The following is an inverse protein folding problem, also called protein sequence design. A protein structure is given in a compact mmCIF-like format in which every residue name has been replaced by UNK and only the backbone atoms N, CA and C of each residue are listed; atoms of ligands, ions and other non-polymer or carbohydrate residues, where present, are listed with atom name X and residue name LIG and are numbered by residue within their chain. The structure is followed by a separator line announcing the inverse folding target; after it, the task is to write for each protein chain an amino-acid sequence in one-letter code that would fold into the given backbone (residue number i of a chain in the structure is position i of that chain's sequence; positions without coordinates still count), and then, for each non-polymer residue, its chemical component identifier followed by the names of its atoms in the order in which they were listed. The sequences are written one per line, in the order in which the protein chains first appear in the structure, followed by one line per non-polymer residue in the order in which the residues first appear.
data_IF_434993709157
#
_entry.id   IF_434993709157
#
_cell.length_a   1.000
_cell.length_b   1.000
_cell.length_c   1.000
_cell.angle_alpha   90.00
_cell.angle_beta   90.00
_cell.angle_gamma   90.00
#
_symmetry.space_group_name_H-M   'P 1'
#
loop_
_entity.id
_entity.type
_entity.pdbx_description
1 polymer ?
#
# COMPACT_ATOMS: atom_id res chain seq x y z
N UNK A 1 -51.41 18.97 -48.28
CA UNK A 1 -50.41 18.97 -47.30
C UNK A 1 -50.50 17.92 -46.74
N UNK A 2 -49.24 16.82 -46.69
CA UNK A 2 -48.75 15.84 -46.13
C UNK A 2 -47.28 15.93 -46.39
N UNK A 3 -45.96 16.03 -45.80
CA UNK A 3 -45.05 16.05 -45.81
C UNK A 3 -44.91 14.54 -45.15
N UNK A 4 -44.55 13.20 -45.74
CA UNK A 4 -44.52 11.90 -45.47
C UNK A 4 -42.78 12.02 -44.50
N UNK A 5 -42.77 12.27 -43.20
CA UNK A 5 -41.80 11.75 -42.79
C UNK A 5 -41.64 10.65 -42.85
N UNK A 6 -40.17 10.31 -43.19
CA UNK A 6 -39.42 8.97 -43.63
C UNK A 6 -38.73 9.01 -42.19
N UNK A 7 -39.36 8.79 -41.38
CA UNK A 7 -38.69 8.22 -39.41
C UNK A 7 -37.34 7.16 -39.84
N UNK A 8 -36.42 7.51 -40.53
CA UNK A 8 -35.20 6.89 -40.37
C UNK A 8 -35.04 6.95 -39.14
N UNK A 9 -35.10 5.47 -38.42
CA UNK A 9 -34.65 4.96 -36.90
C UNK A 9 -32.82 4.89 -37.24
N UNK A 10 -32.11 5.76 -36.51
CA UNK A 10 -30.96 5.82 -36.42
C UNK A 10 -29.95 4.94 -35.32
N UNK A 11 -30.60 3.48 -36.33
CA UNK A 11 -29.56 2.40 -35.44
C UNK A 11 -28.05 2.77 -35.23
N UNK A 12 -27.94 3.34 -34.06
CA UNK A 12 -26.20 3.24 -33.31
C UNK A 12 -26.20 1.87 -33.24
N UNK A 13 -24.93 1.49 -34.08
CA UNK A 13 -23.74 0.53 -33.89
C UNK A 13 -22.62 0.75 -32.74
N UNK A 14 -23.22 0.58 -31.52
CA UNK A 14 -22.12 0.57 -30.60
C UNK A 14 -20.75 -0.75 -30.88
N UNK A 15 -20.12 -0.15 -31.00
CA UNK A 15 -18.68 -0.90 -31.14
C UNK A 15 -17.82 -0.80 -29.92
N UNK A 16 -17.87 -1.77 -28.87
CA UNK A 16 -16.92 -1.67 -27.45
C UNK A 16 -15.39 -2.36 -28.00
N UNK A 17 -14.26 -1.64 -27.67
CA UNK A 17 -13.13 -1.69 -28.16
C UNK A 17 -12.36 -2.45 -26.80
N UNK A 18 -11.90 -2.86 -26.11
CA UNK A 18 -11.34 -3.23 -25.30
C UNK A 18 -9.57 -2.28 -24.92
N UNK A 19 -10.07 -1.63 -24.18
CA UNK A 19 -8.24 -1.40 -24.09
C UNK A 19 -7.39 -2.29 -23.67
N UNK A 20 -6.63 -1.98 -24.10
CA UNK A 20 -4.96 -2.76 -23.72
C UNK A 20 -4.65 -2.49 -22.33
N UNK A 21 -5.16 -3.54 -21.40
CA UNK A 21 -4.77 -3.40 -20.06
C UNK A 21 -3.69 -4.10 -19.51
N UNK A 22 -3.03 -3.34 -18.57
CA UNK A 22 -1.98 -4.29 -17.66
C UNK A 22 -2.86 -5.59 -17.19
N UNK A 23 -1.73 -6.76 -17.24
CA UNK A 23 -2.21 -7.98 -16.69
C UNK A 23 -2.23 -7.28 -14.97
N UNK A 24 -3.71 -8.19 -14.65
CA UNK A 24 -3.56 -8.49 -12.74
C UNK A 24 -3.58 -9.46 -12.81
N UNK A 25 -3.04 -10.45 -12.10
CA UNK A 25 -2.94 -11.94 -11.56
C UNK A 25 -2.87 -12.09 -9.83
N UNK A 26 -3.88 -13.04 -9.31
CA UNK A 26 -3.74 -13.26 -7.87
C UNK A 26 -2.97 -14.34 -7.61
N UNK A 27 -2.38 -14.44 -6.46
CA UNK A 27 -1.68 -15.47 -5.53
C UNK A 27 -2.53 -15.44 -4.58
N UNK A 28 -2.67 -16.59 -4.18
CA UNK A 28 -3.42 -17.04 -2.51
C UNK A 28 -2.54 -17.83 -2.23
N UNK A 29 -2.49 -17.73 -1.08
CA UNK A 29 -1.17 -18.81 -0.21
C UNK A 29 -1.80 -18.95 1.44
N UNK A 30 -2.29 -20.10 1.60
CA UNK A 30 -2.59 -20.39 2.75
C UNK A 30 -1.13 -20.25 3.83
N UNK A 31 -1.49 -20.08 4.98
CA UNK A 31 -0.25 -19.91 5.77
C UNK A 31 -0.55 -21.21 6.88
N UNK A 32 -1.76 -21.16 7.13
CA UNK A 32 -2.07 -22.90 7.88
C UNK A 32 -1.50 -24.17 8.07
N UNK A 33 -0.96 -24.53 6.91
CA UNK A 33 0.06 -25.57 7.00
C UNK A 33 1.25 -25.76 7.74
N UNK A 34 1.59 -24.96 8.38
CA UNK A 34 3.28 -24.45 8.13
C UNK A 34 3.17 -23.55 9.70
N UNK A 35 4.56 -24.61 10.11
CA UNK A 35 4.50 -24.38 12.26
C UNK A 35 5.71 -23.25 12.30
N UNK A 36 6.68 -23.05 11.17
CA UNK A 36 7.34 -22.64 11.18
C UNK A 36 7.71 -21.13 10.19
N UNK A 37 8.33 -20.11 10.12
CA UNK A 37 8.62 -19.22 9.16
C UNK A 37 9.37 -19.98 8.32
N UNK A 38 11.01 -20.33 8.28
CA UNK A 38 11.09 -21.29 7.25
C UNK A 38 10.96 -21.93 6.33
N UNK A 39 9.79 -23.17 7.36
CA UNK A 39 8.78 -24.01 6.33
C UNK A 39 7.91 -23.26 5.68
N UNK A 40 7.47 -21.69 5.90
CA UNK A 40 6.32 -21.22 5.52
C UNK A 40 7.34 -20.94 3.90
N UNK A 41 8.14 -20.46 4.40
CA UNK A 41 9.13 -19.41 3.24
C UNK A 41 9.49 -20.45 2.15
N UNK A 42 9.71 -21.95 2.72
CA UNK A 42 10.52 -22.89 1.46
C UNK A 42 8.88 -23.32 0.84
N UNK A 43 7.71 -23.74 1.63
CA UNK A 43 6.65 -23.48 0.61
C UNK A 43 6.30 -22.87 -0.33
N UNK A 44 6.28 -21.07 0.17
CA UNK A 44 6.13 -19.74 -0.23
C UNK A 44 6.78 -19.85 -1.70
N UNK A 45 7.67 -20.22 -2.00
CA UNK A 45 9.28 -20.31 -3.39
C UNK A 45 8.41 -21.54 -4.13
N UNK A 46 8.54 -22.73 -3.76
CA UNK A 46 8.01 -23.72 -4.41
C UNK A 46 6.73 -23.32 -4.88
N UNK A 47 5.30 -23.03 -4.58
CA UNK A 47 4.29 -22.53 -4.86
C UNK A 47 4.45 -21.29 -6.08
N UNK A 48 5.22 -20.59 -5.68
CA UNK A 48 5.88 -19.26 -6.74
C UNK A 48 6.43 -19.91 -7.88
N UNK A 49 7.47 -20.51 -7.96
CA UNK A 49 8.02 -21.21 -8.97
C UNK A 49 6.85 -22.31 -9.69
N UNK A 50 5.81 -22.95 -9.38
CA UNK A 50 4.99 -23.51 -9.91
C UNK A 50 3.77 -22.49 -10.70
N UNK A 51 3.84 -21.01 -9.89
CA UNK A 51 2.46 -20.37 -10.53
C UNK A 51 3.66 -19.29 -12.07
N UNK A 52 4.61 -19.40 -11.55
CA UNK A 52 5.37 -18.59 -12.50
C UNK A 52 5.24 -18.59 -14.21
N UNK A 53 5.10 -20.22 -14.63
CA UNK A 53 4.43 -20.43 -16.04
C UNK A 53 3.08 -20.17 -16.01
N UNK A 54 2.00 -19.91 -15.63
CA UNK A 54 0.82 -19.70 -14.98
C UNK A 54 0.63 -17.69 -15.35
N UNK A 55 1.57 -17.39 -14.50
CA UNK A 55 1.32 -16.01 -14.84
C UNK A 55 2.18 -15.19 -16.13
N UNK A 56 2.87 -16.12 -16.57
CA UNK A 56 3.42 -15.65 -17.85
C UNK A 56 2.60 -16.79 -18.89
N UNK A 57 1.83 -16.90 -19.08
CA UNK A 57 0.79 -17.73 -19.96
C UNK A 57 -0.31 -16.71 -20.08
N UNK A 58 -0.57 -16.09 -18.83
CA UNK A 58 -1.63 -15.78 -18.34
C UNK A 58 -1.38 -13.85 -19.35
N UNK A 59 -0.13 -13.49 -18.95
CA UNK A 59 0.42 -12.32 -19.52
C UNK A 59 0.73 -12.22 -20.85
N UNK A 60 1.18 -13.29 -21.64
CA UNK A 60 1.06 -13.50 -23.11
C UNK A 60 -0.49 -13.21 -23.78
N UNK A 61 -1.82 -13.33 -23.16
CA UNK A 61 -3.15 -12.86 -23.82
C UNK A 61 -2.85 -11.51 -24.76
N UNK A 62 -3.66 -11.47 -25.74
CA UNK A 62 -3.42 -10.52 -26.63
C UNK A 62 -3.93 -9.47 -26.21
N UNK A 63 -4.89 -9.43 -25.23
CA UNK A 63 -5.15 -8.07 -24.46
C UNK A 63 -4.25 -7.59 -23.44
N UNK A 64 -3.15 -8.14 -23.01
CA UNK A 64 -2.14 -7.87 -22.05
C UNK A 64 -0.77 -7.38 -22.88
N UNK A 65 -0.64 -7.31 -24.27
CA UNK A 65 0.55 -7.52 -24.93
C UNK A 65 0.45 -6.00 -25.86
N UNK A 66 1.58 -5.67 -25.36
CA UNK A 66 1.60 -3.84 -26.20
C UNK A 66 2.93 -4.06 -27.09
N UNK A 67 2.48 -4.14 -28.64
CA UNK A 67 3.49 -3.94 -29.65
C UNK A 67 3.98 -5.19 -29.85
N UNK A 68 3.13 -6.54 -29.23
CA UNK A 68 4.40 -7.98 -29.56
C UNK A 68 4.36 -8.17 -28.55
N UNK A 69 4.69 -7.56 -27.38
CA UNK A 69 5.77 -8.04 -25.92
C UNK A 69 4.97 -7.77 -24.82
N UNK A 70 4.57 -8.66 -23.92
CA UNK A 70 3.49 -9.15 -23.06
C UNK A 70 4.20 -8.03 -21.88
N UNK A 71 3.13 -7.54 -21.24
CA UNK A 71 3.05 -6.36 -20.16
C UNK A 71 3.80 -7.04 -18.77
N UNK A 72 4.50 -6.67 -17.95
CA UNK A 72 4.76 -6.71 -16.60
C UNK A 72 3.45 -7.04 -16.31
N UNK A 73 3.21 -7.73 -15.30
CA UNK A 73 1.89 -8.01 -14.66
C UNK A 73 2.14 -6.95 -13.24
N UNK A 74 0.20 -7.16 -12.47
CA UNK A 74 0.85 -6.27 -11.05
C UNK A 74 0.10 -7.30 -10.46
N UNK A 75 0.38 -7.98 -9.54
CA UNK A 75 0.34 -9.34 -8.37
C UNK A 75 -0.31 -8.78 -7.53
N UNK A 76 -1.56 -9.28 -7.17
CA UNK A 76 -2.52 -9.54 -5.98
C UNK A 76 -1.93 -10.84 -4.95
N UNK A 77 -0.86 -10.62 -3.88
CA UNK A 77 -0.39 -11.84 -3.42
C UNK A 77 -1.36 -11.41 -1.97
N UNK A 78 -2.21 -12.61 -1.62
CA UNK A 78 -2.32 -12.79 -0.52
C UNK A 78 -2.68 -13.63 0.00
N UNK A 79 -2.46 -13.22 1.31
CA UNK A 79 -1.96 -14.47 2.58
C UNK A 79 -3.30 -15.12 3.24
N UNK A 80 -3.50 -15.87 3.91
CA UNK A 80 -5.22 -16.67 4.34
C UNK A 80 -4.30 -17.83 5.34
N UNK A 81 -5.53 -17.66 6.08
CA UNK A 81 -5.25 -19.35 7.13
C UNK A 81 -4.57 -18.68 8.28
N UNK A 82 -4.17 -19.44 9.23
CA UNK A 82 -4.01 -19.54 10.52
C UNK A 82 -2.32 -19.37 10.85
N UNK A 83 -1.81 -18.55 10.96
CA UNK A 83 -0.52 -18.44 11.70
C UNK A 83 0.00 -19.31 12.69
N UNK A 84 0.49 -20.14 12.32
CA UNK A 84 1.65 -21.11 14.03
C UNK A 84 1.97 -20.56 14.39
N UNK A 85 2.71 -19.45 14.19
CA UNK A 85 3.84 -18.66 15.02
C UNK A 85 3.60 -16.80 14.94
N UNK A 86 4.50 -16.76 15.45
CA UNK A 86 4.60 -14.99 15.72
C UNK A 86 4.32 -14.20 14.43
N UNK A 87 3.35 -13.38 14.66
CA UNK A 87 2.90 -12.39 13.01
C UNK A 87 3.99 -11.73 13.00
N UNK A 88 5.13 -10.92 13.87
CA UNK A 88 6.73 -10.79 13.87
C UNK A 88 7.39 -11.09 13.18
N UNK A 89 7.30 -12.45 13.12
CA UNK A 89 8.47 -13.62 12.10
C UNK A 89 7.78 -13.25 10.80
N UNK A 90 6.73 -13.35 10.47
CA UNK A 90 6.08 -12.94 9.35
C UNK A 90 6.44 -12.28 8.41
N UNK A 91 7.61 -12.47 7.42
CA UNK A 91 8.26 -11.36 6.88
C UNK A 91 7.84 -11.67 5.26
N UNK A 92 6.67 -10.50 5.27
CA UNK A 92 5.71 -10.40 4.08
C UNK A 92 6.43 -9.69 3.18
N UNK A 93 7.16 -8.58 3.33
CA UNK A 93 8.09 -7.93 2.60
C UNK A 93 9.09 -8.90 1.80
N UNK A 94 9.83 -10.20 1.93
CA UNK A 94 10.61 -10.58 1.97
C UNK A 94 9.60 -11.52 1.39
N UNK A 95 8.86 -11.50 1.38
CA UNK A 95 8.16 -13.15 0.24
C UNK A 95 7.44 -12.21 -0.77
N UNK A 96 7.16 -11.01 -0.54
CA UNK A 96 7.01 -10.20 -1.92
C UNK A 96 7.74 -9.70 -2.67
N UNK A 97 8.77 -9.37 -2.31
CA UNK A 97 10.06 -9.28 -3.24
C UNK A 97 10.42 -10.48 -3.84
N UNK A 98 10.34 -11.68 -3.69
CA UNK A 98 10.59 -12.70 -4.43
C UNK A 98 9.50 -13.30 -5.18
N UNK A 99 8.74 -12.83 -5.12
CA UNK A 99 7.23 -12.57 -5.42
C UNK A 99 7.57 -11.80 -6.92
N UNK A 100 7.98 -10.66 -6.88
CA UNK A 100 7.81 -9.93 -7.73
C UNK A 100 8.98 -10.23 -8.59
N UNK A 101 10.45 -10.33 -8.14
CA UNK A 101 11.35 -10.95 -9.01
C UNK A 101 11.17 -12.39 -9.71
N UNK A 102 10.35 -13.35 -9.18
CA UNK A 102 10.19 -14.48 -9.57
C UNK A 102 9.21 -14.62 -10.89
N UNK A 103 8.43 -13.69 -10.88
CA UNK A 103 7.36 -13.61 -11.38
C UNK A 103 7.30 -12.45 -12.68
N UNK A 104 8.79 -11.67 -12.71
CA UNK A 104 8.84 -10.28 -13.93
C UNK A 104 7.60 -9.20 -13.17
N UNK A 105 6.89 -9.20 -12.21
CA UNK A 105 6.34 -8.05 -11.90
C UNK A 105 6.73 -7.08 -11.91
N UNK A 106 6.20 -5.58 -11.99
CA UNK A 106 5.84 -4.31 -12.16
C UNK A 106 5.67 -4.14 -10.71
N UNK A 107 4.82 -4.80 -9.81
CA UNK A 107 4.24 -4.69 -8.28
C UNK A 107 3.38 -5.36 -8.13
N UNK A 108 3.84 -5.43 -6.47
CA UNK A 108 2.96 -6.86 -6.59
C UNK A 108 2.61 -6.16 -4.88
N UNK A 109 1.52 -6.15 -4.97
CA UNK A 109 -0.18 -5.63 -3.71
C UNK A 109 -0.05 -6.44 -2.86
N UNK A 110 0.45 -6.76 -1.59
CA UNK A 110 0.65 -7.18 -0.53
C UNK A 110 -1.06 -7.51 0.62
N UNK A 111 -1.87 -8.61 0.62
CA UNK A 111 -2.97 -8.37 1.50
C UNK A 111 -2.54 -9.57 2.56
N UNK A 112 -2.11 -9.22 3.83
CA UNK A 112 -2.07 -10.25 4.95
C UNK A 112 -3.02 -9.91 5.50
N UNK A 113 -4.06 -9.04 5.54
CA UNK A 113 -5.10 -9.14 6.47
C UNK A 113 -6.80 -10.26 6.46
N UNK A 114 -6.20 -11.19 5.67
CA UNK A 114 -6.84 -13.03 5.80
C UNK A 114 -5.74 -13.49 6.54
N UNK A 115 -4.86 -13.41 7.74
CA UNK A 115 -4.13 -14.11 8.33
C UNK A 115 -5.07 -13.73 9.36
N UNK A 116 -5.08 -14.80 10.51
CA UNK A 116 -5.42 -15.03 11.68
C UNK A 116 -3.20 -15.58 12.48
N UNK A 117 -3.00 -14.79 14.02
CA UNK A 117 -2.39 -16.13 14.87
C UNK A 117 -2.92 -16.99 15.42
N UNK A 118 -2.00 -17.66 15.89
CA UNK A 118 -2.79 -19.54 16.55
C UNK A 118 -2.42 -18.54 18.06
N UNK A 119 -1.58 -17.37 18.40
CA UNK A 119 -1.10 -16.93 19.73
C UNK A 119 -1.68 -16.71 20.52
N UNK A 120 -3.48 -15.36 19.77
CA UNK A 120 -4.35 -14.93 19.95
C UNK A 120 -5.10 -16.06 20.88
N UNK A 121 -5.37 -17.09 20.83
CA UNK A 121 -5.97 -18.06 21.06
C UNK A 121 -5.49 -18.69 22.66
N UNK A 122 -4.53 -18.95 22.29
CA UNK A 122 -3.64 -19.77 23.63
C UNK A 122 -3.24 -18.61 24.33
N UNK A 123 -3.06 -16.53 24.19
CA UNK A 123 -2.96 -15.89 24.92
C UNK A 123 -4.41 -15.73 25.98
N UNK A 124 -6.13 -16.20 25.34
CA UNK A 124 -6.67 -16.53 25.86
C UNK A 124 -7.14 -17.24 27.42
N UNK A 125 -5.74 -18.60 27.30
CA UNK A 125 -5.64 -19.22 27.99
C UNK A 125 -4.42 -19.32 29.14
N UNK A 126 -3.63 -18.59 28.76
CA UNK A 126 -2.54 -17.97 29.45
C UNK A 126 -2.62 -17.07 30.71
N UNK A 127 -3.93 -15.82 29.89
CA UNK A 127 -3.80 -14.95 31.04
C UNK A 127 -3.92 -15.12 32.35
N UNK A 128 -3.18 -14.63 33.14
CA UNK A 128 -3.31 -15.05 34.98
C UNK A 128 -4.90 -14.75 35.50
N UNK A 129 -5.48 -15.58 36.37
CA UNK A 129 -6.50 -15.41 36.71
C UNK A 129 -6.51 -14.58 37.76
N UNK A 130 -5.49 -13.82 38.24
CA UNK A 130 -5.16 -13.16 39.08
C UNK A 130 -5.16 -11.68 38.58
N UNK A 131 -4.97 -11.73 37.47
CA UNK A 131 -5.35 -10.07 36.96
C UNK A 131 -6.79 -10.19 36.41
N UNK A 132 -7.34 -11.02 35.32
CA UNK A 132 -8.87 -11.45 35.24
C UNK A 132 -9.39 -10.95 36.21
N UNK A 133 -9.55 -11.16 37.50
CA UNK A 133 -11.08 -11.38 38.39
C UNK A 133 -10.07 -9.99 39.33
N UNK A 134 -10.68 -9.75 39.44
CA UNK A 134 -10.60 -8.69 40.41
C UNK A 134 -12.48 -8.43 40.89
N UNK A 135 -12.25 -9.23 42.79
CA UNK A 135 -13.20 -9.28 43.57
C UNK A 135 -14.29 -10.50 42.82
N UNK A 136 -13.68 -11.06 42.17
CA UNK A 136 -14.77 -12.40 41.61
C UNK A 136 -15.25 -12.13 40.50
N UNK A 137 -15.33 -10.74 40.13
CA UNK A 137 -16.07 -9.65 38.78
C UNK A 137 -14.83 -9.82 37.88
N UNK A 138 -14.84 -10.01 36.37
CA UNK A 138 -14.16 -10.12 34.94
C UNK A 138 -13.66 -8.66 35.27
N UNK A 139 -12.79 -8.39 34.81
CA UNK A 139 -11.97 -6.85 34.89
C UNK A 139 -11.73 -6.77 33.60
N UNK A 140 -13.00 -6.51 32.93
CA UNK A 140 -13.15 -6.33 31.67
C UNK A 140 -11.95 -5.26 30.69
N UNK A 141 -11.83 -4.47 31.44
CA UNK A 141 -10.38 -3.14 31.11
C UNK A 141 -9.52 -3.26 31.20
N UNK A 142 -8.79 -4.35 31.94
CA UNK A 142 -7.76 -5.24 31.99
C UNK A 142 -7.10 -5.68 30.88
N UNK A 143 -8.52 -6.97 30.79
CA UNK A 143 -8.10 -7.75 29.64
C UNK A 143 -9.08 -7.08 27.92
N UNK A 144 -9.67 -5.98 28.16
CA UNK A 144 -9.59 -5.39 26.58
C UNK A 144 -8.15 -4.35 26.57
N UNK A 145 -7.32 -3.70 27.24
CA UNK A 145 -5.91 -3.38 27.51
C UNK A 145 -4.88 -4.37 27.23
N UNK A 146 -5.10 -5.45 27.40
CA UNK A 146 -4.26 -6.71 26.93
C UNK A 146 -4.16 -7.23 25.56
N UNK A 147 -5.38 -7.16 25.21
CA UNK A 147 -5.88 -7.44 23.92
C UNK A 147 -5.66 -6.56 22.56
N UNK A 148 -5.55 -5.71 22.94
CA UNK A 148 -5.16 -4.24 22.39
C UNK A 148 -3.59 -4.18 22.30
N UNK A 149 -2.81 -4.27 23.40
CA UNK A 149 -1.51 -4.23 23.38
C UNK A 149 -1.28 -5.68 22.31
N UNK A 150 -1.56 -6.84 22.30
CA UNK A 150 -1.56 -7.83 21.47
C UNK A 150 -1.84 -7.53 20.03
N UNK A 151 -2.89 -7.23 19.88
CA UNK A 151 -3.19 -6.95 18.43
C UNK A 151 -2.26 -5.88 18.36
N UNK A 152 -1.95 -4.74 18.62
CA UNK A 152 -0.44 -4.16 18.00
C UNK A 152 0.72 -5.08 18.40
N UNK A 153 0.99 -5.70 18.71
CA UNK A 153 2.31 -6.39 19.00
C UNK A 153 2.35 -7.56 17.71
N UNK A 154 0.99 -7.87 17.03
CA UNK A 154 1.19 -8.43 15.80
C UNK A 154 0.53 -7.72 14.59
N UNK A 155 0.73 -6.76 14.98
CA UNK A 155 0.66 -5.96 13.72
C UNK A 155 2.17 -5.21 13.52
N UNK A 156 1.88 -4.21 11.69
CA UNK A 156 3.32 -3.36 11.64
C UNK A 156 3.66 -2.50 12.63
N UNK A 157 3.01 -2.46 14.08
CA UNK A 157 3.09 -1.28 15.13
C UNK A 157 3.78 -1.80 16.02
N UNK A 158 4.22 -3.47 16.07
CA UNK A 158 4.46 -3.61 16.85
C UNK A 158 5.77 -2.78 17.87
N UNK A 159 6.25 -1.76 17.27
CA UNK A 159 7.42 -1.41 17.92
C UNK A 159 7.02 -0.14 19.00
N UNK A 160 5.35 0.03 18.83
CA UNK A 160 4.97 1.14 19.48
C UNK A 160 3.46 0.16 20.27
N UNK A 161 4.05 -0.66 20.69
CA UNK A 161 2.43 -1.53 20.61
C UNK A 161 1.54 -1.17 21.91
N UNK A 162 2.10 -0.75 22.48
CA UNK A 162 1.35 0.21 23.97
C UNK A 162 0.66 0.98 23.63
N UNK A 163 1.62 2.12 23.02
CA UNK A 163 1.00 3.70 22.33
C UNK A 163 -0.60 3.07 21.22
N UNK A 164 -0.36 2.29 20.94
CA UNK A 164 -1.44 1.49 19.66
C UNK A 164 -2.51 0.80 20.43
N UNK A 165 -1.78 0.52 21.49
CA UNK A 165 -2.94 -0.19 22.56
C UNK A 165 -3.74 0.71 22.93
N UNK A 166 -3.32 1.75 23.42
CA UNK A 166 -4.34 3.01 23.96
C UNK A 166 -4.89 3.69 23.40
N UNK A 167 -4.86 3.67 22.03
CA UNK A 167 -5.47 4.59 20.81
C UNK A 167 -6.42 3.47 20.55
N UNK A 168 -6.45 2.31 20.68
CA UNK A 168 -7.34 1.31 19.86
C UNK A 168 -8.67 1.54 21.26
N UNK A 169 -7.82 1.48 22.54
CA UNK A 169 -9.02 1.54 23.72
C UNK A 169 -9.82 2.83 23.43
N UNK A 170 -8.96 3.96 23.87
CA UNK A 170 -9.84 5.29 22.97
C UNK A 170 -10.80 4.98 22.01
N UNK A 171 -10.44 4.46 21.15
CA UNK A 171 -11.47 4.46 19.73
C UNK A 171 -12.44 3.57 20.45
N UNK A 172 -11.93 2.16 21.28
CA UNK A 172 -13.23 1.70 22.03
C UNK A 172 -14.57 1.81 22.66
N UNK A 173 -14.08 3.28 23.41
CA UNK A 173 -14.40 3.45 24.76
C UNK A 173 -15.32 4.85 23.70
N UNK A 174 -14.78 5.63 22.75
CA UNK A 174 -15.85 6.63 21.85
C UNK A 174 -16.48 5.32 20.89
N UNK A 175 -16.53 4.65 20.39
CA UNK A 175 -17.07 3.55 19.96
C UNK A 175 -18.77 3.05 20.75
N UNK A 176 -18.35 2.53 21.93
CA UNK A 176 -19.16 2.75 23.37
C UNK A 176 -20.09 3.58 23.45
N UNK A 177 -19.37 5.11 23.52
CA UNK A 177 -20.68 6.41 24.15
C UNK A 177 -21.40 6.28 22.47
N UNK A 178 -20.89 5.62 21.57
CA UNK A 178 -22.10 6.32 19.94
C UNK A 178 -21.37 7.64 19.49
N UNK A 179 -20.46 7.58 19.65
CA UNK A 179 -19.61 8.71 18.49
C UNK A 179 -19.55 8.40 17.11
N UNK A 180 -19.57 9.39 16.39
CA UNK A 180 -19.81 9.16 15.01
C UNK A 180 -18.37 8.82 14.69
N UNK A 181 -18.70 8.02 13.65
CA UNK A 181 -17.36 7.19 13.46
C UNK A 181 -16.18 8.23 12.77
N UNK A 182 -17.12 9.59 11.77
CA UNK A 182 -15.96 10.31 11.31
C UNK A 182 -14.81 10.48 12.30
N UNK A 183 -15.40 10.89 14.08
CA UNK A 183 -15.05 11.84 14.63
C UNK A 183 -13.89 10.68 15.33
N UNK A 184 -13.87 9.26 15.56
CA UNK A 184 -13.37 8.20 15.94
C UNK A 184 -11.90 7.91 14.69
N UNK A 185 -12.35 8.08 13.37
CA UNK A 185 -11.52 7.88 12.30
C UNK A 185 -10.40 9.00 12.78
N UNK A 186 -11.25 10.02 12.52
CA UNK A 186 -9.99 11.71 12.97
C UNK A 186 -8.70 11.48 14.05
N UNK A 187 -9.59 10.98 15.22
CA UNK A 187 -8.73 10.74 16.35
C UNK A 187 -7.47 9.51 16.28
N UNK A 188 -8.14 8.52 15.69
CA UNK A 188 -7.41 7.90 15.31
C UNK A 188 -6.20 7.97 14.45
N UNK A 189 -6.70 8.38 13.02
CA UNK A 189 -5.66 9.30 12.11
C UNK A 189 -4.79 10.18 12.91
N UNK A 190 -5.33 11.17 13.61
CA UNK A 190 -4.34 11.88 14.12
C UNK A 190 -3.25 11.22 15.27
N UNK A 191 -3.79 10.70 15.53
CA UNK A 191 -2.59 9.59 16.77
C UNK A 191 -1.83 9.24 15.91
N UNK A 192 -2.03 8.19 14.73
CA UNK A 192 -1.49 7.36 14.03
C UNK A 192 -0.33 8.30 13.61
N UNK A 193 -0.64 9.67 12.99
CA UNK A 193 0.81 10.77 12.49
C UNK A 193 1.50 10.75 13.48
N UNK A 194 0.93 11.71 14.65
CA UNK A 194 1.66 11.65 15.96
C UNK A 194 2.61 10.19 16.03
N UNK A 195 2.47 9.09 16.30
CA UNK A 195 2.84 7.54 16.65
C UNK A 195 4.19 7.44 15.34
N UNK A 196 3.57 7.86 14.26
CA UNK A 196 4.13 7.33 13.35
C UNK A 196 4.56 8.61 11.97
N UNK A 197 5.42 9.43 12.64
CA UNK A 197 5.81 10.65 11.39
C UNK A 197 6.55 9.97 10.28
N UNK A 198 7.59 9.28 10.09
CA UNK A 198 7.98 8.49 8.89
C UNK A 198 7.19 7.65 7.88
N UNK A 199 6.04 6.80 8.42
CA UNK A 199 4.60 6.49 7.68
C UNK A 199 4.06 7.78 7.27
N UNK A 200 4.27 8.86 7.73
CA UNK A 200 3.05 9.87 6.93
C UNK A 200 3.81 10.52 6.14
N UNK A 201 4.98 10.81 6.29
CA UNK A 201 6.10 11.02 4.80
C UNK A 201 5.93 10.84 3.71
N UNK A 202 5.49 9.44 3.47
CA UNK A 202 5.69 8.94 2.05
C UNK A 202 4.48 8.43 1.15
N UNK A 203 3.49 9.76 1.32
CA UNK A 203 2.87 9.79 0.16
C UNK A 203 3.20 11.77 -0.37
N UNK A 204 4.25 12.12 -0.58
CA UNK A 204 4.59 12.77 -2.09
C UNK A 204 4.49 12.12 -3.16
N UNK A 205 3.27 11.85 -3.43
CA UNK A 205 2.98 11.52 -4.93
C UNK A 205 3.56 13.46 -5.21
N UNK A 206 4.40 13.06 -6.25
CA UNK A 206 5.11 14.56 -7.35
C UNK A 206 4.27 13.87 -8.77
N UNK A 207 2.77 14.44 -8.45
CA UNK A 207 2.20 14.87 -9.89
C UNK A 207 3.23 15.61 -10.33
N UNK A 208 3.93 15.57 -11.09
CA UNK A 208 3.93 16.64 -11.85
C UNK A 208 2.82 17.47 -12.76
N UNK A 209 2.54 18.49 -12.39
CA UNK A 209 1.38 19.34 -12.23
C UNK A 209 1.30 20.02 -13.94
N UNK A 210 1.03 18.72 -14.72
CA UNK A 210 0.42 18.89 -16.20
C UNK A 210 0.93 17.92 -16.89
N UNK A 211 0.35 16.51 -17.01
CA UNK A 211 0.38 15.37 -17.90
C UNK A 211 0.04 15.41 -19.41
N UNK A 212 -0.27 16.75 -19.76
CA UNK A 212 -0.69 17.12 -21.24
C UNK A 212 0.82 18.15 -22.07
N UNK A 213 2.05 18.46 -21.16
CA UNK A 213 2.70 18.68 -21.80
C UNK A 213 3.81 18.12 -22.32
N UNK A 214 3.88 18.09 -23.90
CA UNK A 214 4.35 17.14 -24.70
C UNK A 214 5.56 18.27 -25.06
N UNK A 215 6.38 17.63 -24.40
CA UNK A 215 8.07 17.54 -24.58
C UNK A 215 8.50 17.09 -26.32
N UNK A 216 8.06 18.60 -27.28
CA UNK A 216 8.63 18.90 -28.05
C UNK A 216 9.61 20.00 -28.48
N UNK A 217 11.14 20.06 -29.19
CA UNK A 217 11.99 20.91 -29.37
C UNK A 217 12.71 21.62 -28.05
N UNK A 218 14.30 21.22 -28.30
CA UNK A 218 14.76 20.57 -29.15
C UNK A 218 16.35 21.60 -29.02
N UNK A 219 17.58 20.46 -28.92
CA UNK A 219 19.17 20.79 -28.99
C UNK A 219 19.93 22.25 -29.21
N UNK A 220 20.39 22.68 -28.96
CA UNK A 220 21.77 22.81 -29.00
C UNK A 220 22.82 22.95 -27.89
N UNK A 221 24.44 22.67 -27.54
CA UNK A 221 25.30 22.92 -27.29
C UNK A 221 26.34 24.13 -27.30
N UNK A 222 26.64 25.29 -26.81
CA UNK A 222 27.87 25.54 -26.87
C UNK A 222 28.75 25.95 -25.38
N UNK A 223 30.12 25.26 -25.73
CA UNK A 223 31.04 25.38 -24.57
C UNK A 223 31.71 26.88 -24.17
N UNK A 224 32.31 26.26 -23.22
CA UNK A 224 33.23 27.47 -22.40
C UNK A 224 33.83 28.75 -23.41
N UNK A 225 34.28 29.63 -22.72
CA UNK A 225 34.74 30.47 -22.55
C UNK A 225 35.68 31.42 -21.49
N UNK A 226 36.40 31.53 -20.63
CA UNK A 226 37.34 32.42 -19.56
C UNK A 226 37.46 33.59 -20.71
N UNK A 227 37.34 34.74 -20.01
CA UNK A 227 38.54 36.19 -20.44
C UNK A 227 38.09 37.22 -19.76
N UNK A 228 39.10 37.33 -18.33
CA UNK A 228 39.47 38.68 -17.54
C UNK A 228 38.27 39.91 -17.26
N UNK A 229 38.22 40.34 -16.26
CA UNK A 229 38.58 41.78 -15.56
C UNK A 229 39.33 42.18 -16.31
N UNK A 230 39.81 43.88 -15.91
CA UNK A 230 40.43 43.97 -14.95
C UNK A 230 39.42 45.74 -14.62
N UNK A 231 40.24 46.30 -13.90
CA UNK A 231 39.38 47.71 -13.16
C UNK A 231 40.28 48.28 -13.47
N UNK A 232 39.76 50.31 -13.39
CA UNK A 232 39.88 51.43 -13.25
C UNK A 232 38.97 52.54 -13.04
N UNK A 233 38.12 52.88 -12.35
CA UNK A 233 38.52 54.23 -11.53
C UNK A 233 38.33 55.56 -12.93
N UNK A 234 37.59 55.97 -12.97
CA UNK A 234 37.13 57.58 -12.41
C UNK A 234 35.80 58.17 -12.31
N UNK A 235 35.73 58.61 -11.34
CA UNK A 235 34.62 59.48 -11.32
C UNK A 235 35.10 61.23 -11.28
N UNK A 236 34.15 62.37 -11.48
CA UNK A 236 33.08 62.99 -11.57
C UNK A 236 32.83 64.06 -12.29
N UNK A 237 31.83 64.13 -12.85
CA UNK A 237 31.61 65.64 -12.98
C UNK A 237 29.45 66.09 -12.36
N UNK A 238 29.24 67.10 -11.99
CA UNK A 238 28.25 67.48 -11.55
C UNK A 238 27.36 67.84 -12.83
N UNK A 239 26.38 68.03 -12.91
CA UNK A 239 25.40 69.54 -12.50
C UNK A 239 24.11 69.31 -12.76
N UNK A 240 22.97 69.59 -12.12
CA UNK A 240 21.99 70.89 -11.89
C UNK A 240 20.35 70.30 -13.00
N UNK A 241 19.69 69.98 -11.90
CA UNK A 241 18.35 70.91 -11.94
C UNK A 241 17.58 70.95 -13.16
N UNK A 242 16.58 70.58 -13.46
CA UNK A 242 14.82 71.72 -12.65
C UNK A 242 14.17 70.06 -13.06
#
# INVERSE_FOLDING_TARGET
MRAALVGGECSFEIAHHETKRRPYYRIEFDVTPHDSPGELESAFREQIEAEVGAVQEYCQQPKYTAEGEPRRPILDLRFTGTLQFSRGDFRTDELAAYAEEACDALYVQENAGGIRTADVQQLISEIDEEDVFKDGQLNTAALEDQVFETIAKESMYAEKAEDVADILGNAHEMAQAEEAVEDISDTVSSARRDLFPELADNVVVDIDEDPFRDEEESDAPEESSDEERPADDDRPEEVTTQ
#
